data_IF_264878139415
#
_entry.id   IF_264878139415
#
_cell.length_a   1.000
_cell.length_b   1.000
_cell.length_c   1.000
_cell.angle_alpha   90.00
_cell.angle_beta   90.00
_cell.angle_gamma   90.00
#
_symmetry.space_group_name_H-M   'P 1'
#
loop_
_entity.id
_entity.type
_entity.pdbx_description
1 polymer ?
#
# COMPACT_ATOMS: atom_id res chain seq x y z
N UNK A 1 9.88 20.75 -39.48
CA UNK A 1 9.89 19.06 -39.37
C UNK A 1 11.01 18.45 -38.83
N UNK A 2 11.10 19.16 -37.59
CA UNK A 2 12.95 18.75 -36.68
C UNK A 2 12.75 17.78 -36.25
N UNK A 3 13.15 16.62 -36.87
CA UNK A 3 13.50 15.38 -36.19
C UNK A 3 14.57 15.26 -34.49
N UNK A 4 13.34 15.42 -33.60
CA UNK A 4 13.69 15.77 -31.93
C UNK A 4 14.43 13.87 -32.12
N UNK A 5 15.59 13.42 -32.31
CA UNK A 5 16.42 12.37 -31.70
C UNK A 5 16.27 11.97 -30.55
N UNK A 6 15.19 11.40 -29.87
CA UNK A 6 15.32 11.02 -28.30
C UNK A 6 15.85 9.97 -28.02
N UNK A 7 17.33 9.76 -27.94
CA UNK A 7 18.45 8.55 -27.48
C UNK A 7 18.30 8.83 -26.83
N UNK A 8 17.05 8.90 -25.58
CA UNK A 8 17.06 8.02 -24.22
C UNK A 8 16.37 6.64 -24.67
N UNK A 9 17.05 5.77 -23.68
CA UNK A 9 16.46 4.38 -23.91
C UNK A 9 14.70 4.52 -22.56
N UNK A 10 14.07 3.66 -23.67
CA UNK A 10 12.75 3.99 -23.41
C UNK A 10 12.39 3.66 -21.95
N UNK A 11 13.47 2.88 -20.90
CA UNK A 11 13.07 2.62 -19.12
C UNK A 11 13.79 3.79 -18.36
N UNK A 12 14.99 4.74 -19.46
CA UNK A 12 15.35 6.00 -18.69
C UNK A 12 13.99 7.38 -18.37
N UNK A 13 13.79 7.26 -19.87
CA UNK A 13 12.27 8.07 -19.90
C UNK A 13 11.72 7.73 -18.74
N UNK A 14 10.72 6.65 -18.93
CA UNK A 14 10.21 5.98 -17.66
C UNK A 14 10.18 6.80 -16.26
N UNK A 15 11.75 6.28 -15.92
CA UNK A 15 12.18 6.26 -14.78
C UNK A 15 12.16 7.50 -14.22
N UNK A 16 12.65 8.91 -15.19
CA UNK A 16 12.39 10.19 -14.93
C UNK A 16 10.99 10.87 -15.20
N UNK A 17 10.16 10.12 -15.64
CA UNK A 17 8.39 11.06 -15.85
C UNK A 17 7.78 9.81 -14.55
N UNK A 18 8.05 8.77 -13.81
CA UNK A 18 8.05 8.15 -12.48
C UNK A 18 8.03 8.99 -11.34
N UNK A 19 9.46 9.57 -11.42
CA UNK A 19 10.00 10.06 -9.88
C UNK A 19 9.22 11.21 -9.92
N UNK A 20 8.66 12.12 -10.30
CA UNK A 20 8.19 13.28 -10.00
C UNK A 20 6.52 12.69 -9.37
N UNK A 21 6.10 11.65 -9.98
CA UNK A 21 4.54 11.76 -9.68
C UNK A 21 4.94 10.77 -8.31
N UNK A 22 6.04 9.62 -8.32
CA UNK A 22 6.03 9.30 -6.72
C UNK A 22 6.50 10.07 -5.67
N UNK A 23 6.94 10.96 -5.84
CA UNK A 23 7.80 12.02 -4.71
C UNK A 23 6.54 12.38 -3.75
N UNK A 24 5.33 12.82 -3.67
CA UNK A 24 4.44 13.00 -3.09
C UNK A 24 4.75 11.95 -1.76
N UNK A 25 4.74 10.90 -2.06
CA UNK A 25 4.75 9.85 -1.25
C UNK A 25 5.81 8.91 -0.44
N UNK A 26 7.12 10.09 -0.88
CA UNK A 26 8.57 10.13 -0.46
C UNK A 26 8.67 9.98 1.52
N UNK A 27 7.98 11.12 1.37
CA UNK A 27 7.99 11.92 2.97
C UNK A 27 7.23 10.89 3.80
N UNK A 28 6.00 10.58 3.41
CA UNK A 28 5.40 9.58 4.30
C UNK A 28 5.84 8.08 4.26
N UNK A 29 6.55 7.33 3.18
CA UNK A 29 7.16 6.69 3.18
C UNK A 29 8.21 6.25 4.07
N UNK A 30 9.29 7.45 3.77
CA UNK A 30 10.65 7.33 4.72
C UNK A 30 10.22 7.89 5.83
N UNK A 31 9.25 8.18 6.38
CA UNK A 31 8.54 8.52 7.88
C UNK A 31 8.61 7.45 8.58
N UNK A 32 7.69 6.76 8.33
CA UNK A 32 7.35 5.43 8.55
C UNK A 32 7.99 4.63 8.19
N UNK A 33 8.76 3.94 7.20
CA UNK A 33 9.84 2.95 7.06
C UNK A 33 10.63 3.62 8.11
N UNK A 34 11.52 4.83 8.75
CA UNK A 34 12.22 5.24 9.74
C UNK A 34 11.49 4.58 11.23
N UNK A 35 10.51 4.90 11.30
CA UNK A 35 9.65 4.27 12.59
C UNK A 35 9.72 2.81 12.73
N UNK A 36 9.32 2.29 11.85
CA UNK A 36 9.73 0.57 11.75
C UNK A 36 11.02 0.34 11.57
N UNK A 37 12.21 0.51 11.19
CA UNK A 37 13.50 0.64 11.68
C UNK A 37 13.74 0.75 13.27
N UNK A 38 13.06 2.01 13.54
CA UNK A 38 13.62 2.22 14.88
C UNK A 38 12.76 1.05 16.07
N UNK A 39 11.54 0.62 15.44
CA UNK A 39 11.44 0.09 15.94
C UNK A 39 11.55 -1.49 16.02
N UNK A 40 12.14 -2.01 14.72
CA UNK A 40 13.28 -3.30 15.12
C UNK A 40 14.28 -3.32 15.59
N UNK A 41 15.16 -2.03 15.61
CA UNK A 41 16.21 -2.40 16.54
C UNK A 41 15.74 -2.35 18.21
N UNK A 42 14.85 -1.57 18.44
CA UNK A 42 14.48 -1.21 19.75
C UNK A 42 13.98 -3.20 20.47
N UNK A 43 13.53 -3.79 19.17
CA UNK A 43 12.93 -5.30 19.40
C UNK A 43 14.28 -6.20 19.76
N UNK A 44 15.80 -5.63 19.33
CA UNK A 44 16.89 -6.11 19.31
C UNK A 44 17.30 -6.33 18.04
N UNK A 45 16.67 -6.33 17.17
CA UNK A 45 17.33 -7.13 15.55
C UNK A 45 17.84 -5.67 14.70
N UNK A 46 19.00 -6.50 14.07
CA UNK A 46 20.41 -5.94 13.67
C UNK A 46 19.51 -5.23 12.10
N UNK A 47 20.42 -4.17 11.11
CA UNK A 47 19.44 -3.83 10.23
C UNK A 47 19.27 -4.42 8.97
N UNK A 48 19.59 -5.56 8.77
CA UNK A 48 19.32 -6.66 7.71
C UNK A 48 17.93 -7.27 8.23
N UNK A 49 17.48 -7.18 8.81
CA UNK A 49 15.99 -8.06 9.77
C UNK A 49 15.19 -6.56 8.86
N UNK A 50 14.98 -5.50 8.85
CA UNK A 50 14.26 -4.30 8.76
C UNK A 50 14.49 -4.33 7.19
N UNK A 51 15.34 -4.46 6.42
CA UNK A 51 16.03 -3.95 5.26
C UNK A 51 14.88 -5.37 4.80
N UNK A 52 15.54 -6.59 4.86
CA UNK A 52 15.04 -8.17 4.21
C UNK A 52 13.51 -7.88 4.22
N UNK A 53 12.89 -7.49 5.66
CA UNK A 53 11.34 -7.67 4.96
C UNK A 53 10.62 -7.05 4.88
N UNK A 54 11.21 -5.05 4.75
CA UNK A 54 10.70 -4.87 3.72
C UNK A 54 10.93 -4.47 2.03
N UNK A 55 11.66 -5.15 1.72
CA UNK A 55 12.27 -5.93 0.38
C UNK A 55 11.78 -7.24 -0.12
N UNK A 56 11.55 -8.11 0.90
CA UNK A 56 10.37 -9.69 0.66
C UNK A 56 9.05 -9.64 1.12
N UNK A 57 8.32 -8.63 2.23
CA UNK A 57 7.20 -8.67 2.23
C UNK A 57 6.42 -7.67 2.17
N UNK A 58 7.29 -6.52 2.28
CA UNK A 58 6.83 -5.05 1.68
C UNK A 58 4.91 -4.69 2.09
N UNK A 59 4.90 -4.78 3.39
CA UNK A 59 3.53 -4.90 4.24
C UNK A 59 3.26 -4.34 4.99
N UNK A 60 3.83 -2.85 5.22
CA UNK A 60 4.31 -1.97 6.11
C UNK A 60 3.52 -3.10 7.44
N UNK A 61 2.46 -2.11 7.66
CA UNK A 61 0.98 -2.86 9.10
C UNK A 61 1.69 -4.53 9.11
N UNK A 62 1.14 -5.57 8.38
CA UNK A 62 2.05 -6.50 8.47
C UNK A 62 3.39 -6.74 9.19
N UNK A 63 4.28 -6.11 8.47
CA UNK A 63 6.06 -6.09 9.28
C UNK A 63 6.08 -5.55 10.29
N UNK A 64 5.08 -4.57 11.38
CA UNK A 64 4.92 -4.15 12.23
C UNK A 64 4.34 -5.20 13.09
N UNK A 65 3.35 -5.86 13.07
CA UNK A 65 3.01 -7.17 13.96
C UNK A 65 3.98 -8.38 13.86
N UNK A 66 4.48 -8.89 12.22
CA UNK A 66 5.14 -10.13 12.38
C UNK A 66 6.67 -9.40 13.46
N UNK A 67 7.14 -8.17 13.30
CA UNK A 67 8.23 -7.76 13.79
C UNK A 67 8.52 -7.88 15.33
N UNK A 68 6.99 -8.22 16.01
CA UNK A 68 6.34 -8.08 17.59
C UNK A 68 6.54 -9.77 17.70
N UNK A 69 5.64 -10.16 16.98
CA UNK A 69 5.55 -11.54 16.50
C UNK A 69 6.94 -12.55 16.93
N UNK A 70 7.92 -11.92 15.95
CA UNK A 70 9.11 -12.68 15.61
C UNK A 70 9.75 -12.28 16.96
N UNK A 71 9.75 -11.66 18.40
CA UNK A 71 10.12 -11.87 19.92
C UNK A 71 8.98 -12.54 20.55
N UNK A 72 8.62 -13.46 19.84
CA UNK A 72 7.03 -14.71 20.97
C UNK A 72 8.23 -15.93 20.14
N UNK A 73 7.17 -16.81 21.08
CA UNK A 73 7.25 -18.25 20.58
C UNK A 73 6.80 -18.34 19.37
N UNK A 74 7.44 -19.05 18.36
CA UNK A 74 6.92 -19.46 17.03
C UNK A 74 5.96 -19.85 16.75
N UNK A 75 4.78 -19.23 15.81
CA UNK A 75 3.39 -20.21 15.61
C UNK A 75 2.92 -19.33 14.65
N UNK A 76 3.41 -20.14 13.25
CA UNK A 76 3.45 -19.72 12.01
C UNK A 76 2.38 -19.73 12.13
N UNK A 77 1.67 -20.84 12.64
CA UNK A 77 -0.36 -19.93 11.72
C UNK A 77 -1.00 -19.10 12.51
N UNK A 78 -0.76 -18.82 13.20
CA UNK A 78 -1.20 -17.45 14.00
C UNK A 78 -0.83 -16.02 13.23
N UNK A 79 0.51 -16.17 12.37
CA UNK A 79 1.20 -15.37 11.66
C UNK A 79 0.70 -15.48 10.61
N UNK A 80 0.47 -16.26 9.57
CA UNK A 80 -0.44 -16.64 8.74
C UNK A 80 -1.65 -16.18 9.19
N UNK A 81 -2.67 -16.29 9.77
CA UNK A 81 -3.85 -15.57 10.10
C UNK A 81 -4.05 -14.44 10.00
N UNK A 82 -3.30 -13.99 11.05
CA UNK A 82 -2.99 -12.25 10.98
C UNK A 82 -2.21 -11.41 9.68
N UNK A 83 -1.92 -12.56 8.97
CA UNK A 83 -1.56 -11.67 7.83
C UNK A 83 -2.20 -11.42 6.98
N UNK A 84 -3.20 -12.78 6.75
CA UNK A 84 -4.41 -12.87 5.50
C UNK A 84 -5.31 -11.63 6.33
N UNK A 85 -5.97 -11.94 7.80
CA UNK A 85 -7.23 -10.80 7.84
C UNK A 85 -6.30 -9.27 7.59
N UNK A 86 -5.00 -8.71 7.75
CA UNK A 86 -4.61 -7.20 8.16
C UNK A 86 -4.38 -7.29 6.54
N UNK A 87 -3.76 -7.90 5.66
CA UNK A 87 -3.28 -7.75 4.10
C UNK A 87 -4.32 -8.62 3.11
N UNK A 88 -5.80 -9.28 3.66
CA UNK A 88 -6.65 -9.73 2.44
C UNK A 88 -7.14 -8.60 2.00
N UNK A 89 -6.92 -6.97 1.97
CA UNK A 89 -7.17 -6.31 0.78
C UNK A 89 -6.50 -6.36 -0.16
N UNK A 90 -5.72 -6.42 0.01
CA UNK A 90 -4.64 -6.87 -1.33
C UNK A 90 -4.99 -7.46 -2.51
N UNK A 91 -5.48 -8.70 -1.93
CA UNK A 91 -6.10 -9.34 -2.80
C UNK A 91 -7.27 -8.73 -3.88
N UNK A 92 -7.76 -8.14 -2.79
CA UNK A 92 -8.87 -7.10 -4.37
C UNK A 92 -7.95 -6.02 -5.20
N UNK A 93 -7.24 -5.40 -4.52
CA UNK A 93 -6.18 -4.94 -5.41
C UNK A 93 -5.56 -5.71 -6.41
N UNK A 94 -5.37 -6.67 -6.41
CA UNK A 94 -5.03 -7.52 -7.47
C UNK A 94 -6.05 -7.89 -8.19
N UNK A 95 -6.67 -7.90 -8.15
CA UNK A 95 -8.20 -8.43 -8.63
C UNK A 95 -8.27 -6.95 -9.74
N UNK A 96 -8.92 -6.05 -9.37
CA UNK A 96 -8.71 -4.58 -9.71
C UNK A 96 -7.68 -4.17 -10.77
N UNK A 97 -6.90 -4.62 -10.69
CA UNK A 97 -5.88 -4.65 -11.16
C UNK A 97 -4.99 -5.01 -12.63
N UNK A 98 -6.27 -6.53 -12.48
CA UNK A 98 -5.63 -7.60 -13.39
C UNK A 98 -5.81 -7.28 -15.61
N UNK A 99 -7.28 -6.26 -15.04
CA UNK A 99 -6.84 -5.73 -16.91
C UNK A 99 -5.77 -4.67 -16.70
N UNK A 100 -5.55 -3.81 -15.80
CA UNK A 100 -4.32 -2.59 -15.73
C UNK A 100 -2.78 -3.91 -16.16
N UNK A 101 -2.44 -4.45 -15.29
CA UNK A 101 -1.62 -5.41 -15.72
C UNK A 101 -1.45 -6.76 -16.37
N UNK A 102 -2.30 -6.42 -17.40
CA UNK A 102 -2.27 -7.35 -18.09
C UNK A 102 -1.38 -8.00 -18.80
N UNK A 103 -1.32 -8.69 -20.05
CA UNK A 103 -0.21 -9.65 -20.22
C UNK A 103 0.89 -8.91 -21.30
N UNK A 104 0.64 -7.85 -21.56
CA UNK A 104 1.61 -7.02 -22.48
C UNK A 104 2.48 -6.29 -21.19
N UNK A 105 2.63 -6.31 -19.97
CA UNK A 105 3.25 -5.69 -18.90
C UNK A 105 4.81 -6.51 -19.53
N UNK A 106 4.10 -8.16 -19.66
CA UNK A 106 5.48 -9.41 -19.62
C UNK A 106 6.57 -9.21 -18.42
N UNK A 107 7.54 -9.91 -18.72
CA UNK A 107 8.32 -9.58 -17.04
C UNK A 107 8.24 -9.18 -15.83
N UNK A 108 7.62 -7.41 -16.14
CA UNK A 108 7.39 -6.41 -15.11
C UNK A 108 6.47 -6.94 -14.49
N UNK A 109 5.25 -7.80 -14.92
CA UNK A 109 4.22 -7.90 -14.30
C UNK A 109 4.16 -8.30 -12.82
N UNK A 110 5.40 -9.74 -12.75
CA UNK A 110 5.15 -10.61 -11.32
C UNK A 110 5.53 -9.36 -10.38
N UNK A 111 6.41 -8.60 -10.67
CA UNK A 111 7.27 -7.79 -9.69
C UNK A 111 5.76 -6.30 -9.26
N UNK A 112 4.98 -5.86 -10.03
CA UNK A 112 4.52 -5.13 -9.43
C UNK A 112 2.55 -5.83 -9.16
N UNK A 113 2.72 -7.26 -9.38
CA UNK A 113 2.00 -7.81 -8.13
C UNK A 113 2.27 -7.73 -7.05
N UNK A 114 3.53 -8.45 -6.83
CA UNK A 114 4.66 -8.32 -5.78
C UNK A 114 3.98 -7.50 -4.30
N UNK A 115 4.71 -6.38 -5.40
CA UNK A 115 4.90 -4.78 -4.67
C UNK A 115 3.58 -4.04 -5.09
N UNK A 116 1.89 -4.68 -4.89
CA UNK A 116 1.49 -3.76 -4.88
C UNK A 116 0.81 -3.61 -3.13
N UNK A 117 0.75 -2.75 -3.00
CA UNK A 117 -0.04 -2.30 -1.46
C UNK A 117 -0.92 -0.86 -2.10
N UNK A 118 -1.10 -0.42 -0.64
CA UNK A 118 -2.56 0.87 -0.83
C UNK A 118 -1.89 1.87 -2.16
N UNK A 119 -1.14 2.23 -1.69
CA UNK A 119 -0.11 3.70 -2.20
C UNK A 119 0.41 3.70 -3.97
N UNK A 120 0.89 2.12 -4.09
CA UNK A 120 1.48 1.28 -5.34
C UNK A 120 -0.29 1.22 -5.79
N UNK A 121 -0.93 0.50 -5.18
CA UNK A 121 -2.45 0.59 -6.01
C UNK A 121 -2.98 1.61 -6.55
N UNK A 122 -3.20 2.71 -5.97
CA UNK A 122 -3.77 4.38 -5.53
C UNK A 122 -2.73 4.98 -7.11
N UNK A 123 -1.46 4.96 -7.40
CA UNK A 123 -0.84 5.96 -8.08
C UNK A 123 -1.00 4.98 -9.06
N UNK A 124 -0.90 3.58 -9.07
CA UNK A 124 -0.69 3.03 -10.42
C UNK A 124 -2.21 2.63 -11.70
N UNK A 125 -3.39 2.83 -10.45
CA UNK A 125 -4.34 2.85 -10.97
C UNK A 125 -4.92 4.20 -11.34
N UNK A 126 -4.67 5.27 -10.93
CA UNK A 126 -4.91 6.32 -11.18
C UNK A 126 -3.59 6.44 -12.33
N UNK A 127 -2.78 6.40 -12.80
CA UNK A 127 -1.53 6.72 -13.40
C UNK A 127 -2.11 6.93 -15.04
N UNK A 128 -2.01 8.19 -15.39
CA UNK A 128 -2.30 8.99 -17.06
C UNK A 128 -0.97 8.95 -17.31
N UNK A 129 -0.45 8.18 -18.03
CA UNK A 129 0.71 7.86 -18.71
C UNK A 129 0.95 8.50 -20.04
N UNK A 130 2.13 9.25 -20.01
CA UNK A 130 2.16 10.07 -21.45
C UNK A 130 2.36 9.10 -22.62
N UNK A 131 1.89 9.51 -23.79
CA UNK A 131 1.97 8.75 -25.33
C UNK A 131 3.04 7.93 -25.50
N UNK A 132 4.08 9.05 -24.96
CA UNK A 132 5.68 8.58 -25.65
C UNK A 132 6.45 8.18 -24.11
N UNK A 133 5.35 7.79 -23.16
CA UNK A 133 6.13 6.90 -22.05
C UNK A 133 5.51 5.68 -22.12
N UNK A 134 6.90 4.59 -22.12
CA UNK A 134 6.72 3.27 -21.88
C UNK A 134 5.71 2.65 -20.83
N UNK A 135 4.53 2.17 -20.82
CA UNK A 135 3.65 1.99 -19.97
C UNK A 135 4.34 1.20 -18.86
N UNK A 136 5.06 0.04 -19.40
CA UNK A 136 4.80 -1.14 -18.38
C UNK A 136 6.29 -0.68 -17.52
N UNK A 137 7.17 -0.51 -18.07
CA UNK A 137 8.42 0.67 -17.65
C UNK A 137 8.24 2.19 -16.58
N UNK A 138 7.34 2.73 -17.03
CA UNK A 138 6.63 3.46 -15.89
C UNK A 138 6.03 3.27 -14.58
N UNK A 139 4.82 2.54 -14.53
CA UNK A 139 4.73 1.62 -13.57
C UNK A 139 5.31 1.05 -12.79
N UNK A 140 6.37 0.13 -13.26
CA UNK A 140 7.40 -0.63 -12.69
C UNK A 140 8.38 0.64 -11.51
N UNK A 141 8.39 1.94 -12.21
CA UNK A 141 9.13 2.70 -11.54
C UNK A 141 8.56 3.32 -10.16
N UNK A 142 7.27 4.00 -10.83
CA UNK A 142 6.57 4.18 -9.76
C UNK A 142 6.46 3.15 -8.47
N UNK A 143 6.13 1.66 -8.51
CA UNK A 143 6.40 0.60 -7.63
C UNK A 143 7.59 0.86 -7.24
N UNK A 144 8.30 0.90 -7.74
CA UNK A 144 10.10 0.39 -7.41
C UNK A 144 10.26 1.29 -6.46
N UNK A 145 10.18 2.89 -7.01
CA UNK A 145 10.40 3.90 -5.87
C UNK A 145 10.03 4.13 -4.48
N UNK A 146 8.68 3.54 -4.65
CA UNK A 146 8.15 3.67 -3.10
C UNK A 146 8.28 2.28 -2.76
N UNK A 147 8.70 1.61 -2.84
CA UNK A 147 9.73 0.01 -2.64
C UNK A 147 11.09 0.67 -1.50
N UNK A 148 11.34 1.22 -2.71
CA UNK A 148 13.09 1.85 -2.47
C UNK A 148 12.89 2.96 -1.05
N UNK A 149 11.91 3.72 -0.96
CA UNK A 149 11.79 4.60 0.03
C UNK A 149 11.19 3.96 0.99
N UNK A 150 10.89 3.07 1.00
CA UNK A 150 10.23 2.30 2.36
C UNK A 150 11.61 1.23 2.79
N UNK A 151 12.47 0.82 1.69
CA UNK A 151 13.10 0.05 2.58
C UNK A 151 14.60 0.86 3.10
N UNK A 152 14.72 1.89 2.41
CA UNK A 152 15.75 3.07 2.76
C UNK A 152 14.98 3.40 4.20
N UNK A 153 13.76 3.56 4.40
CA UNK A 153 13.82 4.12 5.64
C UNK A 153 13.50 3.15 6.34
N UNK A 154 13.44 1.91 6.53
CA UNK A 154 13.72 0.75 7.42
C UNK A 154 15.14 0.64 7.45
N UNK A 155 15.75 0.64 6.65
CA UNK A 155 17.52 0.62 6.99
C UNK A 155 18.04 2.17 7.73
N UNK A 156 17.46 3.23 7.80
CA UNK A 156 17.85 4.48 8.29
C UNK A 156 17.44 4.64 9.63
N UNK A 157 16.09 4.26 9.54
CA UNK A 157 15.32 3.60 11.29
C UNK A 157 16.49 2.96 12.41
N UNK A 158 16.68 1.95 11.79
CA UNK A 158 17.91 1.03 12.64
C UNK A 158 18.30 1.49 12.30
N UNK A 159 19.82 2.21 12.16
CA UNK A 159 20.69 2.14 11.90
C UNK A 159 21.23 3.47 12.88
N UNK A 160 19.98 4.60 12.94
CA UNK A 160 20.02 5.78 13.77
C UNK A 160 19.01 5.44 15.39
N UNK A 161 18.06 4.05 15.03
CA UNK A 161 17.39 4.15 16.20
C UNK A 161 18.01 4.32 17.79
N UNK A 162 19.08 4.26 17.97
CA UNK A 162 19.50 4.26 19.26
C UNK A 162 20.10 6.16 19.53
N UNK A 163 19.99 6.55 18.52
CA UNK A 163 20.18 8.26 18.77
C UNK A 163 18.80 8.64 19.29
N UNK A 164 17.88 8.22 18.32
CA UNK A 164 16.65 8.92 18.88
C UNK A 164 15.36 7.83 19.70
N UNK A 165 15.66 9.14 21.08
CA UNK A 165 14.78 8.56 21.77
C UNK A 165 13.02 8.39 21.70
N UNK A 166 12.88 7.76 20.34
CA UNK A 166 11.78 7.25 20.22
C UNK A 166 10.71 6.18 21.02
N UNK A 167 9.62 6.93 22.00
CA UNK A 167 8.73 6.50 22.47
C UNK A 167 7.35 5.21 21.52
N UNK A 168 8.29 4.04 21.75
CA UNK A 168 7.81 2.83 20.73
C UNK A 168 6.02 3.20 21.11
N UNK A 169 5.12 3.58 22.03
CA UNK A 169 3.72 4.28 21.92
C UNK A 169 3.32 5.60 20.75
N UNK A 170 4.51 5.93 20.30
CA UNK A 170 3.74 7.11 19.39
C UNK A 170 4.05 6.11 17.85
N UNK A 171 4.41 5.34 17.84
CA UNK A 171 4.85 4.34 16.28
C UNK A 171 3.44 3.55 16.11
N UNK A 172 2.63 3.28 17.21
CA UNK A 172 1.19 2.55 16.94
C UNK A 172 0.35 3.99 16.33
N UNK A 173 0.27 5.07 16.86
CA UNK A 173 -0.42 6.23 16.57
C UNK A 173 -0.07 7.03 15.20
N UNK A 174 1.24 6.81 14.49
CA UNK A 174 1.63 7.09 13.36
C UNK A 174 0.91 6.16 12.40
N UNK A 175 0.79 5.05 12.59
CA UNK A 175 0.02 4.00 11.58
C UNK A 175 -1.52 4.28 11.40
N UNK A 176 -2.04 4.47 12.41
CA UNK A 176 -3.70 5.10 12.49
C UNK A 176 -3.49 6.26 12.16
N UNK A 177 -2.88 7.76 11.88
CA UNK A 177 -2.81 8.61 11.45
C UNK A 177 -2.62 8.40 10.01
N UNK A 178 -1.63 7.44 9.21
CA UNK A 178 -1.23 7.52 8.14
C UNK A 178 -2.49 7.08 7.27
N UNK A 179 -3.54 6.08 7.88
CA UNK A 179 -4.50 5.18 7.75
C UNK A 179 -5.56 6.26 7.77
N UNK A 180 -6.03 7.25 8.74
CA UNK A 180 -6.64 8.08 8.65
C UNK A 180 -6.75 9.27 7.37
N UNK A 181 -4.83 9.91 7.25
CA UNK A 181 -5.08 10.40 6.14
C UNK A 181 -5.75 9.84 4.88
N UNK A 182 -5.34 8.47 4.61
CA UNK A 182 -5.29 8.12 3.43
C UNK A 182 -6.92 7.76 2.97
N UNK A 183 -7.81 7.40 4.24
CA UNK A 183 -9.07 7.76 4.33
C UNK A 183 -9.31 9.14 3.80
N UNK A 184 -9.13 10.44 4.76
CA UNK A 184 -8.93 11.44 4.17
C UNK A 184 -9.43 11.81 2.91
N UNK A 185 -8.22 11.53 1.99
CA UNK A 185 -7.61 12.09 1.07
C UNK A 185 -8.71 11.21 0.11
N UNK A 186 -9.31 10.13 0.45
CA UNK A 186 -9.85 9.37 -0.75
C UNK A 186 -11.49 9.77 -0.58
N UNK A 187 -11.90 10.31 0.72
CA UNK A 187 -13.54 11.02 1.13
C UNK A 187 -13.52 12.05 -0.11
N UNK A 188 -12.34 12.89 -0.22
CA UNK A 188 -11.82 14.37 -0.49
C UNK A 188 -12.32 14.23 -1.98
N UNK A 189 -11.54 12.85 -2.52
CA UNK A 189 -12.17 12.62 -4.09
C UNK A 189 -13.06 11.75 -4.48
N UNK A 190 -13.84 11.41 -3.35
CA UNK A 190 -15.00 10.97 -3.80
C UNK A 190 -16.13 11.62 -3.96
N UNK A 191 -16.72 11.56 -5.12
CA UNK A 191 -18.02 12.36 -6.07
C UNK A 191 -19.06 11.93 -5.00
N UNK A 192 -19.11 10.76 -4.42
CA UNK A 192 -20.37 9.78 -3.78
C UNK A 192 -19.83 9.24 -2.56
N UNK A 193 -19.80 9.79 -1.76
CA UNK A 193 -19.64 9.52 0.19
C UNK A 193 -20.57 8.13 0.18
N UNK A 194 -21.69 7.58 -0.43
CA UNK A 194 -21.96 6.01 0.02
C UNK A 194 -21.18 4.91 0.10
N UNK A 195 -20.33 4.85 -0.50
CA UNK A 195 -19.76 3.23 -0.59
C UNK A 195 -18.48 3.32 0.78
N UNK A 196 -18.31 4.84 0.99
CA UNK A 196 -17.31 4.86 2.36
C UNK A 196 -18.47 4.89 4.17
N UNK A 197 -19.43 5.60 3.34
CA UNK A 197 -20.16 5.39 4.86
C UNK A 197 -21.13 3.90 5.18
N UNK A 198 -21.05 3.04 4.04
CA UNK A 198 -21.44 1.88 3.81
C UNK A 198 -20.47 0.93 4.32
N UNK A 199 -18.99 0.88 3.79
CA UNK A 199 -17.71 0.28 4.48
C UNK A 199 -17.39 0.65 6.27
N UNK A 200 -17.57 2.20 6.29
CA UNK A 200 -17.64 2.57 8.07
C UNK A 200 -19.07 1.60 9.29
N UNK A 201 -20.01 1.91 8.19
CA UNK A 201 -21.35 0.90 8.78
C UNK A 201 -21.15 -0.30 9.29
N UNK A 202 -20.36 -1.30 8.09
CA UNK A 202 -20.67 -2.16 8.00
C UNK A 202 -19.20 -2.72 9.66
N UNK A 203 -18.25 -2.02 8.75
CA UNK A 203 -16.94 -1.80 10.28
C UNK A 203 -17.28 -1.52 11.34
N UNK A 204 -18.24 -0.80 11.98
CA UNK A 204 -18.48 -0.52 12.56
C UNK A 204 -19.56 -1.60 14.01
N UNK A 205 -20.44 -2.05 12.61
CA UNK A 205 -21.26 -3.39 13.05
C UNK A 205 -20.65 -4.45 13.67
N UNK A 206 -19.56 -5.11 13.04
CA UNK A 206 -18.95 -5.90 12.49
C UNK A 206 -18.18 -6.15 14.18
N UNK A 207 -17.36 -4.71 14.11
CA UNK A 207 -16.67 -4.43 15.80
C UNK A 207 -17.60 -4.19 16.78
N UNK A 208 -19.03 -4.10 17.22
CA UNK A 208 -19.85 -4.13 18.26
C UNK A 208 -20.02 -6.11 18.25
N UNK A 209 -20.30 -6.83 17.10
CA UNK A 209 -20.92 -8.26 16.98
C UNK A 209 -19.68 -9.29 17.35
N UNK A 210 -18.86 -8.70 16.51
CA UNK A 210 -17.23 -9.96 16.59
C UNK A 210 -15.84 -9.53 17.37
N UNK A 211 -16.62 -8.47 18.30
CA UNK A 211 -15.44 -8.02 18.96
C UNK A 211 -13.77 -7.19 18.44
N UNK A 212 -12.85 -7.08 18.86
CA UNK A 212 -11.76 -6.38 18.31
C UNK A 212 -10.73 -7.38 17.72
N UNK A 213 -11.20 -8.43 18.44
CA UNK A 213 -9.87 -9.73 17.64
C UNK A 213 -10.26 -10.31 16.46
N UNK A 214 -12.12 -10.31 16.10
CA UNK A 214 -12.52 -10.93 14.83
C UNK A 214 -13.17 -9.95 14.40
N UNK A 215 -13.47 -9.04 14.42
CA UNK A 215 -14.10 -8.11 13.05
C UNK A 215 -13.94 -7.26 11.24
N UNK A 216 -12.01 -7.60 11.53
CA UNK A 216 -11.73 -7.67 10.54
C UNK A 216 -12.20 -8.34 9.54
N UNK A 217 -12.37 -9.87 9.29
CA UNK A 217 -12.58 -10.79 8.26
C UNK A 217 -14.07 -10.70 7.80
N UNK A 218 -14.94 -10.20 8.82
CA UNK A 218 -16.55 -10.14 9.14
C UNK A 218 -16.90 -9.25 7.96
N UNK A 219 -15.83 -8.01 8.49
CA UNK A 219 -16.06 -6.97 7.70
C UNK A 219 -15.64 -6.67 6.55
N UNK A 220 -14.34 -7.03 6.13
CA UNK A 220 -14.41 -7.73 4.43
C UNK A 220 -15.13 -8.26 3.23
N UNK A 221 -15.75 -9.50 3.98
CA UNK A 221 -16.47 -10.13 3.57
C UNK A 221 -17.93 -9.49 3.23
N UNK A 222 -18.23 -8.59 4.43
CA UNK A 222 -19.51 -8.14 3.99
C UNK A 222 -19.83 -6.46 3.31
N UNK A 223 -18.24 -6.01 3.41
CA UNK A 223 -18.15 -4.69 2.19
C UNK A 223 -18.11 -5.46 0.99
N UNK A 224 -17.28 -6.76 0.85
CA UNK A 224 -17.35 -6.87 -0.65
C UNK A 224 -18.86 -7.85 -1.25
N UNK A 225 -19.15 -8.25 0.10
CA UNK A 225 -20.67 -8.50 -0.29
C UNK A 225 -21.80 -7.33 -0.95
N UNK A 226 -21.88 -6.87 -0.09
CA UNK A 226 -22.78 -5.38 -0.16
C UNK A 226 -22.64 -5.10 -1.64
N UNK A 227 -20.92 -4.32 -1.41
CA UNK A 227 -20.80 -3.82 -2.90
C UNK A 227 -21.06 -4.64 -4.14
N UNK A 228 -20.80 -5.74 -3.68
CA UNK A 228 -21.10 -7.12 -5.32
C UNK A 228 -22.10 -6.37 -5.73
N UNK A 229 -23.41 -6.40 -4.60
CA UNK A 229 -24.62 -6.69 -4.64
C UNK A 229 -25.19 -5.56 -5.04
N UNK A 230 -24.59 -3.86 -5.15
CA UNK A 230 -25.05 -2.53 -5.07
C UNK A 230 -24.49 -2.27 -6.50
N UNK A 231 -23.64 -3.36 -6.94
CA UNK A 231 -22.60 -2.32 -8.21
C UNK A 231 -23.21 -2.05 -9.15
N UNK A 232 -24.70 -2.59 -9.51
CA UNK A 232 -25.68 -1.94 -10.52
C UNK A 232 -25.54 -1.10 -10.29
N UNK A 233 -26.54 -0.51 -9.02
CA UNK A 233 -26.96 0.48 -8.33
C UNK A 233 -26.17 2.00 -8.44
N UNK A 234 -24.73 1.98 -7.93
CA UNK A 234 -23.57 2.50 -7.79
C UNK A 234 -23.17 2.98 -9.10
N UNK A 235 -22.99 2.33 -10.10
CA UNK A 235 -22.44 2.31 -11.36
C UNK A 235 -23.04 3.13 -12.65
N UNK A 236 -24.79 3.11 -11.68
CA UNK A 236 -26.00 3.92 -12.74
C UNK A 236 -25.68 5.71 -12.19
N UNK A 237 -25.40 5.92 -11.17
CA UNK A 237 -25.65 6.86 -9.96
C UNK A 237 -24.11 7.48 -10.85
N UNK A 238 -23.25 6.71 -10.60
CA UNK A 238 -21.71 7.62 -11.17
C UNK A 238 -21.59 7.96 -12.25
N UNK A 239 -22.39 7.49 -12.81
CA UNK A 239 -22.64 7.56 -14.76
C UNK A 239 -23.09 8.91 -14.57
N UNK A 240 -24.50 8.92 -14.02
CA UNK A 240 -24.93 10.34 -13.90
C UNK A 240 -24.98 11.62 -13.07
N UNK A 241 -23.58 11.26 -12.61
CA UNK A 241 -22.71 12.48 -12.00
C UNK A 241 -21.73 12.97 -12.96
N UNK A 242 -21.23 12.16 -14.22
CA UNK A 242 -20.36 12.46 -14.44
C UNK A 242 -21.09 13.35 -16.05
N UNK A 243 -22.38 13.11 -16.27
CA UNK A 243 -23.02 13.71 -17.42
C UNK A 243 -23.97 15.67 -16.47
#
# INVERSE_FOLDING_TARGET
>A
MSDVKTNSHPMWAAAKAALPYSSPMLAGFLFLGVAYGIYMKALGFGVWYPVLMALLIYAGSVEFIIAGALSLAFAPLNALLITLMVSGRQLFYSIAMLEKYGKSLGKKRPYLIATLVDESFSLNYMANVPPHIDRGWYLFFVSFYLHMYWAIGAGIGNVFGNIIPFDLKGIEFAMTALFLVIFSENWAQEKSHESSLLGLAIAAISLIVFGREYFLLPTLIGIWTVLTFRRPKLSSRLERIEE
#
